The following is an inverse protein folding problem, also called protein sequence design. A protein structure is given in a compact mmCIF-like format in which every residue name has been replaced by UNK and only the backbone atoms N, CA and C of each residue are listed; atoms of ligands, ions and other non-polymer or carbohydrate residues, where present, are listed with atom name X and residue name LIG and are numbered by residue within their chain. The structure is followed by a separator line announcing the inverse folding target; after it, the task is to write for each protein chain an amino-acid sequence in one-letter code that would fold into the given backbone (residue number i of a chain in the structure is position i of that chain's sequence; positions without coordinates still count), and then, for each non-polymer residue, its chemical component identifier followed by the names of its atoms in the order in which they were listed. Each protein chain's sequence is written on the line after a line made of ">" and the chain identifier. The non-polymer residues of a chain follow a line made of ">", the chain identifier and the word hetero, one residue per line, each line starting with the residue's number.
data_IF_764135277036
#
_entry.id   IF_764135277036
#
_cell.length_a   1.000
_cell.length_b   1.000
_cell.length_c   1.000
_cell.angle_alpha   90.00
_cell.angle_beta   90.00
_cell.angle_gamma   90.00
#
_symmetry.space_group_name_H-M   'P 1'
#
loop_
_entity.id
_entity.type
_entity.pdbx_description
1 polymer ?
#
# COMPACT_ATOMS: atom_id res chain seq x y z
N UNK A 1 -5.01 -0.33 -2.90
CA UNK A 1 -6.67 -0.90 -2.63
C UNK A 1 -6.76 -1.23 -1.40
N UNK A 2 -8.63 -1.21 -1.80
CA UNK A 2 -9.64 -2.07 -0.43
C UNK A 2 -9.70 -3.28 -0.22
N UNK A 3 -8.97 -4.04 0.88
CA UNK A 3 -9.54 -4.96 1.05
C UNK A 3 -11.24 -5.71 1.17
N UNK A 4 -11.48 -6.32 0.35
CA UNK A 4 -13.11 -6.71 0.18
C UNK A 4 -13.20 -7.32 1.49
N UNK A 5 -12.56 -8.54 1.48
CA UNK A 5 -12.99 -9.19 3.35
C UNK A 5 -13.52 -8.11 4.44
N UNK A 6 -12.55 -7.39 4.74
CA UNK A 6 -12.70 -6.32 6.04
C UNK A 6 -13.67 -5.23 5.03
N UNK A 7 -13.56 -4.70 4.19
CA UNK A 7 -14.79 -3.89 3.97
C UNK A 7 -16.00 -4.54 3.44
N UNK A 8 -16.27 -5.97 3.61
CA UNK A 8 -18.01 -6.61 4.01
C UNK A 8 -18.19 -6.63 4.92
N UNK A 9 -16.99 -7.11 6.20
CA UNK A 9 -17.58 -7.44 7.58
C UNK A 9 -17.96 -5.95 8.21
N UNK A 10 -17.72 -4.52 7.68
CA UNK A 10 -18.33 -3.93 7.85
C UNK A 10 -19.75 -3.30 6.97
N UNK A 11 -19.63 -3.92 5.95
CA UNK A 11 -20.58 -3.60 5.21
C UNK A 11 -21.76 -4.05 6.15
N UNK A 12 -21.38 -5.42 6.30
CA UNK A 12 -22.78 -6.02 7.34
C UNK A 12 -22.80 -5.84 8.90
N UNK A 13 -21.93 -5.49 9.49
CA UNK A 13 -21.76 -5.46 10.97
C UNK A 13 -22.60 -4.46 11.59
N UNK A 14 -22.53 -3.00 10.97
CA UNK A 14 -23.03 -1.93 11.07
C UNK A 14 -22.42 -1.40 12.49
N UNK A 15 -21.18 -1.50 12.48
CA UNK A 15 -20.31 -1.16 13.59
C UNK A 15 -19.04 0.34 13.65
N UNK A 16 -19.57 0.98 12.36
CA UNK A 16 -18.81 2.11 12.18
C UNK A 16 -20.02 3.39 12.30
N UNK A 17 -19.33 4.61 12.95
CA UNK A 17 -20.60 5.77 12.88
C UNK A 17 -20.34 6.14 11.29
N UNK A 18 -21.53 7.29 10.76
CA UNK A 18 -21.63 7.21 9.21
C UNK A 18 -20.43 8.23 9.55
N UNK A 19 -19.71 8.96 9.95
CA UNK A 19 -18.29 9.97 10.00
C UNK A 19 -16.94 8.94 9.78
N UNK A 20 -17.05 7.73 10.50
CA UNK A 20 -15.85 7.00 10.58
C UNK A 20 -15.99 6.24 8.77
N UNK A 21 -17.32 5.95 8.54
CA UNK A 21 -17.37 5.00 7.04
C UNK A 21 -17.06 5.82 6.07
N UNK A 22 -17.39 7.01 6.64
CA UNK A 22 -17.49 8.01 4.87
C UNK A 22 -15.50 8.43 5.20
N UNK A 23 -15.14 7.95 5.64
CA UNK A 23 -13.23 8.26 5.75
C UNK A 23 -12.30 6.77 5.31
N UNK A 24 -13.48 5.44 5.48
CA UNK A 24 -12.51 4.30 4.68
C UNK A 24 -11.84 4.75 3.63
N UNK A 25 -12.79 5.02 2.81
CA UNK A 25 -12.29 5.15 1.61
C UNK A 25 -11.31 6.62 0.99
N UNK A 26 -11.44 7.38 1.58
CA UNK A 26 -10.64 8.68 1.22
C UNK A 26 -9.22 8.67 2.21
N UNK A 27 -9.10 7.59 3.04
CA UNK A 27 -7.77 7.37 4.16
C UNK A 27 -7.25 6.02 3.22
N UNK A 28 -7.82 5.41 2.30
CA UNK A 28 -7.49 4.40 1.18
C UNK A 28 -6.34 5.16 0.41
N UNK A 29 -7.52 6.73 -0.06
CA UNK A 29 -6.66 7.35 -1.50
C UNK A 29 -5.45 7.81 -0.90
N UNK A 30 -5.12 7.91 0.22
CA UNK A 30 -3.89 8.98 0.83
C UNK A 30 -3.07 7.93 1.89
N UNK A 31 -3.36 6.36 1.85
CA UNK A 31 -2.47 5.61 2.07
C UNK A 31 -1.23 4.74 1.12
N UNK A 32 -0.08 4.68 1.89
CA UNK A 32 1.23 4.51 1.21
C UNK A 32 1.28 2.86 1.55
N UNK A 33 2.24 2.59 0.47
CA UNK A 33 2.41 0.60 0.25
C UNK A 33 2.57 -0.31 2.00
N UNK A 34 3.45 0.60 2.91
CA UNK A 34 3.83 -0.03 4.17
C UNK A 34 2.27 0.35 4.80
N UNK A 35 1.07 1.48 4.50
CA UNK A 35 0.15 1.39 5.23
C UNK A 35 -0.21 2.30 5.70
N UNK A 36 0.80 3.60 5.92
CA UNK A 36 0.78 4.69 6.46
C UNK A 36 0.39 5.06 5.63
N UNK A 37 -0.51 6.53 6.72
CA UNK A 37 -1.59 7.34 5.99
C UNK A 37 -1.19 8.76 6.35
N UNK A 38 -0.48 9.40 4.80
CA UNK A 38 -0.35 10.46 4.75
C UNK A 38 -1.60 11.16 4.68
N UNK A 39 -2.04 11.40 5.51
CA UNK A 39 -3.49 12.66 6.01
C UNK A 39 -3.46 13.44 7.37
N UNK A 40 -2.84 14.92 7.22
CA UNK A 40 -3.11 14.99 8.88
C UNK A 40 -4.43 15.12 8.49
N UNK A 41 -5.17 16.46 9.82
CA UNK A 41 -6.19 16.48 10.44
C UNK A 41 -7.09 18.03 9.31
N UNK A 42 -5.81 18.93 8.62
CA UNK A 42 -6.09 19.83 7.88
C UNK A 42 -6.59 19.42 6.50
N UNK A 43 -5.37 18.22 5.84
CA UNK A 43 -6.39 17.69 4.72
C UNK A 43 -6.98 17.23 4.58
N UNK A 44 -7.73 16.25 5.59
CA UNK A 44 -9.10 15.82 5.64
C UNK A 44 -10.16 16.79 5.69
N UNK A 45 -10.02 17.99 6.70
CA UNK A 45 -10.65 18.80 6.83
C UNK A 45 -11.38 19.71 5.43
N UNK A 46 -9.85 19.63 4.54
CA UNK A 46 -10.49 20.16 3.16
C UNK A 46 -10.93 19.12 2.53
N UNK A 47 -11.66 18.41 2.80
CA UNK A 47 -12.36 17.37 1.88
C UNK A 47 -14.09 17.55 1.82
N UNK A 48 -14.12 18.19 3.10
CA UNK A 48 -15.76 18.43 3.22
C UNK A 48 -15.87 17.16 3.41
N UNK A 49 -15.94 16.00 3.94
CA UNK A 49 -16.69 15.10 4.76
C UNK A 49 -17.49 15.04 5.76
N UNK A 50 -16.86 16.04 6.54
CA UNK A 50 -17.77 15.97 7.88
C UNK A 50 -17.51 17.61 8.54
N UNK A 51 -18.01 18.05 9.52
CA UNK A 51 -17.20 18.92 10.57
C UNK A 51 -16.11 18.91 11.00
N UNK A 52 -14.88 19.71 11.02
CA UNK A 52 -14.04 19.67 11.79
C UNK A 52 -13.75 18.72 13.24
N UNK A 53 -14.50 19.19 14.00
CA UNK A 53 -14.85 18.91 15.17
C UNK A 53 -15.14 17.12 15.44
N UNK A 54 -15.74 16.59 14.19
CA UNK A 54 -15.96 15.06 13.82
C UNK A 54 -14.61 14.40 13.86
N UNK A 55 -13.72 15.22 13.34
CA UNK A 55 -12.57 14.41 13.03
C UNK A 55 -12.00 13.24 13.78
N UNK A 56 -11.67 13.79 15.33
CA UNK A 56 -10.98 13.13 16.32
C UNK A 56 -12.06 11.93 16.85
N UNK A 57 -13.34 12.17 16.97
CA UNK A 57 -13.92 11.13 17.35
C UNK A 57 -14.03 9.61 15.96
N UNK A 58 -14.13 10.50 14.77
CA UNK A 58 -14.09 9.19 13.36
C UNK A 58 -12.55 8.57 13.82
N UNK A 59 -11.60 9.16 13.68
CA UNK A 59 -10.65 8.51 14.01
C UNK A 59 -10.32 7.33 15.11
N UNK A 60 -10.93 7.66 16.19
CA UNK A 60 -11.34 6.75 17.20
C UNK A 60 -12.35 5.66 17.15
N UNK A 61 -13.27 5.36 16.28
CA UNK A 61 -13.96 4.98 16.11
C UNK A 61 -13.24 3.99 14.88
N UNK A 62 -12.57 4.03 14.05
CA UNK A 62 -11.85 3.64 12.47
C UNK A 62 -10.69 2.58 13.87
N UNK A 63 -9.84 3.33 14.56
CA UNK A 63 -9.05 2.75 15.80
C UNK A 63 -9.79 1.59 16.53
N UNK A 64 -10.63 1.69 16.87
CA UNK A 64 -11.80 0.91 17.52
C UNK A 64 -12.61 -0.28 16.95
N UNK A 65 -12.93 0.27 15.52
CA UNK A 65 -13.44 -1.06 14.66
C UNK A 65 -11.62 -1.41 14.48
N UNK A 66 -10.70 -1.72 14.34
CA UNK A 66 -9.44 -2.03 13.80
C UNK A 66 -9.84 -1.54 11.93
N UNK A 67 -10.11 -0.33 11.54
CA UNK A 67 -9.90 0.10 10.39
C UNK A 67 -8.42 0.38 10.03
N UNK A 68 -7.71 1.54 11.19
CA UNK A 68 -6.88 1.80 11.81
C UNK A 68 -5.73 1.50 13.01
N UNK A 69 -4.19 1.92 12.63
CA UNK A 69 -3.90 1.51 13.82
C UNK A 69 -2.77 2.46 14.12
N UNK A 70 -2.31 3.30 15.22
CA UNK A 70 -1.39 4.65 15.60
C UNK A 70 -0.09 3.74 16.37
N UNK A 71 0.70 4.03 15.66
CA UNK A 71 1.99 3.43 15.97
C UNK A 71 2.87 4.60 15.94
N UNK A 72 3.75 5.53 17.01
CA UNK A 72 4.56 6.16 17.51
C UNK A 72 4.11 7.93 16.55
N UNK A 73 2.70 7.86 16.80
CA UNK A 73 1.73 9.55 16.41
C UNK A 73 1.62 9.24 15.36
N UNK A 74 1.85 8.07 14.54
CA UNK A 74 1.50 8.16 12.99
C UNK A 74 0.15 7.23 12.74
N UNK A 75 -0.62 7.52 11.80
CA UNK A 75 -1.30 6.48 11.58
C UNK A 75 -1.42 5.56 10.29
N UNK A 76 -1.69 4.30 10.55
CA UNK A 76 -1.49 3.24 9.36
C UNK A 76 -3.06 2.45 9.40
N UNK A 77 -2.99 2.22 7.58
CA UNK A 77 -4.46 2.12 7.34
C UNK A 77 -4.20 0.27 7.18
N UNK A 78 -5.39 -0.07 7.89
CA UNK A 78 -5.44 -1.92 8.20
C UNK A 78 -6.65 -2.20 6.94
N UNK A 79 -7.50 -1.49 6.44
CA UNK A 79 -8.30 -1.21 4.91
C UNK A 79 -7.22 -1.65 3.62
N UNK A 80 -6.32 -1.10 3.87
CA UNK A 80 -5.94 -1.05 2.76
C UNK A 80 -4.95 -2.32 1.89
N UNK A 81 -4.85 -2.89 1.06
CA UNK A 81 -3.61 -3.65 0.52
C UNK A 81 -3.41 -3.13 -0.95
N UNK A 82 -1.72 -3.81 -0.55
CA UNK A 82 -1.11 -4.06 -1.63
C UNK A 82 -0.97 -5.15 -2.17
N UNK A 83 -1.07 -5.41 -3.68
CA UNK A 83 -1.10 -6.71 -4.17
C UNK A 83 0.13 -7.04 -4.87
N UNK A 84 1.06 -8.21 -5.07
CA UNK A 84 2.00 -8.06 -5.77
C UNK A 84 1.59 -9.13 -7.06
N UNK A 85 0.63 -9.64 -7.28
CA UNK A 85 -0.09 -10.00 -8.43
C UNK A 85 -1.06 -10.35 -8.88
N UNK A 86 -1.80 -10.47 -10.26
CA UNK A 86 -2.90 -10.27 -10.74
C UNK A 86 -3.31 -11.43 -10.10
N UNK A 87 -4.52 -10.71 -9.39
CA UNK A 87 -5.17 -11.75 -8.50
C UNK A 87 -6.24 -12.95 -9.00
N UNK A 88 -6.30 -14.20 -8.82
CA UNK A 88 -7.09 -15.06 -9.51
C UNK A 88 -8.16 -14.87 -9.03
N UNK A 89 -8.42 -14.27 -7.76
CA UNK A 89 -9.75 -14.14 -7.17
C UNK A 89 -10.43 -13.09 -7.04
N UNK A 90 -11.54 -12.48 -6.87
CA UNK A 90 -11.81 -10.96 -6.19
C UNK A 90 -11.61 -10.76 -4.79
N UNK A 91 -10.65 -10.07 -4.52
CA UNK A 91 -9.79 -10.07 -3.16
C UNK A 91 -9.85 -8.78 -2.84
N UNK A 92 -10.38 -7.73 -3.92
CA UNK A 92 -10.12 -6.12 -3.33
C UNK A 92 -10.94 -5.31 -4.87
N UNK A 93 -11.01 -4.17 -3.73
CA UNK A 93 -11.83 -3.10 -4.33
C UNK A 93 -11.04 -1.96 -4.70
N UNK A 94 -10.99 -1.61 -6.23
CA UNK A 94 -10.50 -0.73 -6.63
C UNK A 94 -10.99 0.40 -6.17
N UNK A 95 -9.52 2.03 -5.95
CA UNK A 95 -10.27 2.99 -5.71
C UNK A 95 -10.97 3.49 -6.88
N UNK A 96 -12.21 3.76 -7.43
CA UNK A 96 -12.84 4.79 -8.21
C UNK A 96 -12.70 6.23 -8.08
N UNK A 97 -12.57 6.93 -9.14
CA UNK A 97 -12.85 8.34 -8.83
C UNK A 97 -14.61 8.83 -8.52
N UNK A 98 -15.74 8.03 -8.23
CA UNK A 98 -16.61 8.57 -8.12
C UNK A 98 -16.80 8.64 -6.57
N UNK A 99 -15.59 7.83 -5.47
CA UNK A 99 -15.37 8.32 -4.34
C UNK A 99 -14.88 9.80 -3.90
N UNK A 100 -14.78 10.57 -4.88
CA UNK A 100 -14.51 11.69 -4.55
C UNK A 100 -15.44 12.60 -5.00
N UNK A 101 -16.80 12.14 -5.88
CA UNK A 101 -18.05 12.82 -6.05
C UNK A 101 -18.99 13.56 -4.84
N UNK A 102 -19.51 14.27 -4.57
CA UNK A 102 -20.15 14.84 -3.93
C UNK A 102 -21.72 13.96 -3.88
N UNK A 103 -21.90 13.36 -4.49
CA UNK A 103 -22.85 11.93 -4.78
C UNK A 103 -22.64 11.33 -3.42
N UNK A 104 -21.38 10.67 -3.74
CA UNK A 104 -20.77 10.11 -2.45
C UNK A 104 -20.67 10.37 -1.39
N UNK A 105 -19.85 11.84 -1.14
CA UNK A 105 -19.80 12.14 0.02
C UNK A 105 -21.08 12.52 1.25
N UNK A 106 -21.47 12.83 0.67
CA UNK A 106 -22.88 12.90 1.26
C UNK A 106 -23.49 11.78 2.04
N UNK A 107 -23.30 10.70 1.36
CA UNK A 107 -24.15 9.40 1.59
C UNK A 107 -24.09 9.19 3.13
N UNK A 108 -25.48 8.89 4.03
CA UNK A 108 -25.89 8.78 5.12
C UNK A 108 -25.14 6.96 5.46
N UNK A 109 -24.59 6.42 6.83
CA UNK A 109 -24.69 5.62 7.19
C UNK A 109 -24.96 4.09 5.94
N UNK A 110 -26.49 4.02 6.27
CA UNK A 110 -26.97 2.74 5.33
C UNK A 110 -26.52 2.69 4.19
N UNK A 111 -26.89 4.03 3.49
CA UNK A 111 -26.44 4.00 1.91
C UNK A 111 -25.06 3.61 2.04
N UNK A 112 -23.93 4.19 2.56
CA UNK A 112 -22.13 4.17 2.26
C UNK A 112 -22.66 2.37 2.52
N UNK A 113 -23.19 1.90 3.93
CA UNK A 113 -22.83 0.23 4.14
C UNK A 113 -23.84 -0.90 3.19
N UNK A 114 -24.36 -0.25 1.97
CA UNK A 114 -25.12 -1.13 1.05
C UNK A 114 -24.16 -0.40 -0.05
N UNK A 115 -23.88 0.76 -0.06
CA UNK A 115 -22.56 0.66 -1.62
C UNK A 115 -21.41 -0.64 -1.12
N UNK A 116 -21.11 -0.40 -0.02
CA UNK A 116 -20.17 -1.16 0.03
C UNK A 116 -20.05 -2.97 0.14
N UNK A 117 -21.45 -2.83 0.84
CA UNK A 117 -21.86 -4.51 -0.02
C UNK A 117 -22.08 -5.06 -1.38
N UNK A 118 -22.75 -4.05 -1.75
CA UNK A 118 -22.54 -4.21 -3.17
C UNK A 118 -21.20 -4.08 -3.70
N UNK A 119 -20.24 -3.58 -3.51
CA UNK A 119 -18.87 -3.20 -4.24
C UNK A 119 -18.39 -4.78 -3.66
N UNK A 120 -18.41 -5.86 -2.35
CA UNK A 120 -18.13 -6.66 -2.16
C UNK A 120 -18.79 -7.81 -2.44
N UNK A 121 -20.15 -7.71 -3.30
CA UNK A 121 -20.71 -8.83 -3.51
C UNK A 121 -20.51 -9.29 -4.79
N UNK A 122 -20.03 -8.70 -5.55
CA UNK A 122 -19.43 -8.67 -7.08
C UNK A 122 -18.68 -8.03 -7.61
N UNK A 123 -17.61 -8.15 -8.43
CA UNK A 123 -16.89 -7.39 -9.19
C UNK A 123 -17.73 -5.52 -9.68
N UNK A 124 -17.52 -5.12 -9.30
CA UNK A 124 -18.25 -3.42 -9.88
C UNK A 124 -18.50 -3.50 -11.02
N UNK A 125 -19.62 -3.16 -11.36
CA UNK A 125 -20.10 -2.91 -12.60
C UNK A 125 -20.80 -4.13 -13.30
N UNK A 126 -20.38 -5.63 -12.50
CA UNK A 126 -21.32 -6.50 -12.50
C UNK A 126 -22.32 -6.61 -11.83
N UNK A 127 -23.60 -7.28 -12.48
CA UNK A 127 -24.94 -7.74 -12.12
C UNK A 127 -24.74 -8.85 -10.67
N UNK A 128 -25.26 -7.93 -9.33
CA UNK A 128 -25.63 -8.75 -8.35
C UNK A 128 -27.02 -8.99 -8.27
N UNK A 129 -27.31 -10.33 -8.43
CA UNK A 129 -28.61 -10.91 -7.90
C UNK A 129 -28.89 -10.56 -6.11
N UNK A 130 -29.98 -10.29 -5.96
CA UNK A 130 -30.05 -10.09 -4.44
C UNK A 130 -32.24 -10.00 -4.69
N UNK A 131 -32.57 -10.56 -3.88
CA UNK A 131 -33.85 -10.39 -2.90
C UNK A 131 -33.99 -9.43 -2.12
N UNK A 132 -34.67 -8.73 -2.32
CA UNK A 132 -35.39 -7.47 -1.82
C UNK A 132 -35.61 -7.45 -0.40
N UNK A 133 -36.67 -8.91 0.11
CA UNK A 133 -36.61 -9.19 1.28
C UNK A 133 -35.48 -9.39 2.42
N UNK A 134 -34.24 -9.81 1.81
CA UNK A 134 -32.86 -10.26 1.99
C UNK A 134 -32.25 -8.24 2.57
N UNK A 135 -32.68 -7.28 2.17
CA UNK A 135 -32.49 -6.41 2.59
C UNK A 135 -32.98 -5.95 4.24
N UNK A 136 -33.78 -5.85 4.34
CA UNK A 136 -34.30 -5.62 5.89
C UNK A 136 -34.66 -6.33 6.65
N UNK A 137 -35.27 -5.94 8.00
CA UNK A 137 -35.75 -6.68 9.25
C UNK A 137 -36.92 -7.17 8.68
N UNK A 138 -37.71 -8.09 9.15
CA UNK A 138 -38.93 -8.50 9.33
C UNK A 138 -38.95 -9.17 10.88
N UNK A 139 -40.62 -9.31 11.06
CA UNK A 139 -40.51 -10.26 12.20
C UNK A 139 -40.14 -11.69 11.95
N UNK A 140 -39.76 -12.31 10.98
CA UNK A 140 -40.42 -13.52 10.82
C UNK A 140 -39.22 -13.86 9.78
N UNK A 141 -38.24 -12.78 9.32
CA UNK A 141 -36.95 -13.11 8.47
C UNK A 141 -35.45 -12.35 9.45
N UNK A 142 -34.16 -13.21 9.17
CA UNK A 142 -33.02 -12.38 9.36
C UNK A 142 -32.26 -12.58 8.10
N UNK A 143 -32.45 -11.10 7.72
CA UNK A 143 -31.72 -10.86 6.26
C UNK A 143 -30.21 -10.79 6.51
N UNK A 144 -29.77 -10.88 5.59
CA UNK A 144 -28.20 -10.31 5.31
C UNK A 144 -27.97 -8.94 5.59
N UNK A 145 -28.77 -7.95 5.40
CA UNK A 145 -28.47 -6.57 5.38
C UNK A 145 -29.45 -6.67 7.19
N UNK A 146 -28.58 -6.40 7.92
CA UNK A 146 -29.44 -6.15 9.58
C UNK A 146 -29.43 -4.83 9.87
N UNK A 147 -29.43 -3.80 8.76
CA UNK A 147 -29.59 -2.27 9.47
C UNK A 147 -30.49 -1.71 9.40
N UNK A 148 -31.08 -2.02 7.83
CA UNK A 148 -32.67 -1.57 7.21
C UNK A 148 -34.04 -1.70 8.37
N UNK A 149 -34.36 -1.07 9.01
CA UNK A 149 -35.80 -1.52 9.84
C UNK A 149 -36.75 -2.50 9.24
N UNK A 150 -37.11 -1.78 7.97
CA UNK A 150 -38.70 -2.22 7.14
C UNK A 150 -37.71 -1.91 6.03
N UNK A 151 -38.93 -2.61 5.14
CA UNK A 151 -39.20 -2.52 3.57
C UNK A 151 -39.40 -1.00 2.97
N UNK A 152 -39.90 0.58 3.30
CA UNK A 152 -40.19 1.28 3.00
C UNK A 152 -37.99 2.24 3.35
N UNK A 153 -37.83 1.91 4.57
CA UNK A 153 -36.37 2.32 4.91
C UNK A 153 -35.42 1.70 4.02
N UNK A 154 -35.35 0.58 3.64
CA UNK A 154 -34.64 -0.11 2.17
C UNK A 154 -35.04 0.18 1.18
N UNK A 155 -36.32 0.63 0.44
CA UNK A 155 -36.85 1.22 -0.73
C UNK A 155 -36.62 2.77 -0.72
N UNK A 156 -36.08 3.90 0.07
CA UNK A 156 -36.03 5.31 -0.02
C UNK A 156 -34.32 4.97 -0.34
N UNK A 157 -33.40 4.23 0.21
CA UNK A 157 -32.30 4.43 0.14
C UNK A 157 -32.09 3.70 -1.33
N UNK A 158 -32.77 2.52 -1.76
CA UNK A 158 -32.19 2.24 -2.97
C UNK A 158 -32.89 3.45 -4.17
N UNK A 159 -34.06 4.13 -4.01
CA UNK A 159 -34.17 4.94 -5.13
C UNK A 159 -33.31 6.00 -4.71
N UNK A 160 -32.76 6.28 -4.23
CA UNK A 160 -32.07 7.83 -3.41
C UNK A 160 -30.73 7.29 -4.48
N UNK A 161 -30.04 6.06 -4.08
CA UNK A 161 -28.39 5.55 -4.89
C UNK A 161 -28.95 5.66 -6.51
N UNK A 162 -30.51 5.35 -7.10
CA UNK A 162 -30.58 4.97 -8.45
C UNK A 162 -30.72 6.20 -8.73
N UNK A 163 -31.10 7.79 -8.34
CA UNK A 163 -31.03 8.81 -9.00
C UNK A 163 -30.29 9.24 -8.51
N UNK A 164 -29.36 9.35 -7.78
CA UNK A 164 -27.94 10.28 -7.64
C UNK A 164 -26.84 9.37 -8.62
N UNK A 165 -27.48 8.06 -9.55
CA UNK A 165 -26.98 7.50 -10.23
C UNK A 165 -25.62 6.43 -9.97
N UNK A 166 -25.83 6.18 -8.75
CA UNK A 166 -24.58 5.62 -8.25
C UNK A 166 -24.62 4.04 -8.03
N UNK A 167 -25.67 3.60 -8.47
CA UNK A 167 -26.36 2.14 -8.70
C UNK A 167 -26.95 2.17 -9.78
N UNK A 168 -27.46 0.90 -10.27
CA UNK A 168 -28.28 0.57 -11.63
C UNK A 168 -29.09 -0.88 -10.70
N UNK A 169 -30.49 -0.74 -11.32
CA UNK A 169 -31.26 -2.06 -11.11
C UNK A 169 -31.97 -2.36 -12.12
N UNK A 170 -31.72 -3.59 -12.26
CA UNK A 170 -33.00 -4.35 -12.92
C UNK A 170 -33.45 -5.60 -12.69
N UNK A 171 -35.24 -5.89 -12.96
CA UNK A 171 -35.77 -6.37 -13.15
C UNK A 171 -36.83 -7.19 -13.47
N UNK A 172 -37.47 -8.35 -13.93
CA UNK A 172 -38.56 -8.77 -14.66
C UNK A 172 -40.04 -8.31 -14.22
N UNK A 173 -40.77 -7.17 -14.82
CA UNK A 173 -42.25 -6.88 -14.52
C UNK A 173 -42.66 -7.12 -16.23
N UNK A 174 -44.15 -8.33 -15.53
CA UNK A 174 -45.32 -8.81 -16.58
C UNK A 174 -43.99 -9.41 -18.00
N UNK A 175 -43.15 -10.09 -17.75
CA UNK A 175 -42.31 -10.94 -18.61
C UNK A 175 -41.43 -9.65 -19.16
N UNK A 176 -41.43 -8.46 -18.82
CA UNK A 176 -40.32 -7.44 -19.52
C UNK A 176 -39.13 -7.32 -18.63
N UNK A 177 -38.04 -6.69 -18.98
CA UNK A 177 -37.09 -6.52 -18.26
C UNK A 177 -37.12 -4.66 -17.96
N UNK A 178 -37.51 -4.64 -17.02
CA UNK A 178 -37.37 -3.12 -16.59
C UNK A 178 -35.85 -2.48 -16.24
N UNK A 179 -35.25 -1.49 -16.57
CA UNK A 179 -33.71 -1.47 -16.04
C UNK A 179 -33.66 0.24 -15.69
N UNK A 180 -33.91 0.40 -14.40
CA UNK A 180 -33.40 1.31 -13.39
C UNK A 180 -32.13 2.37 -13.66
N UNK A 181 -32.32 3.52 -14.00
CA UNK A 181 -30.63 4.24 -13.87
C UNK A 181 -31.65 5.85 -13.21
N UNK A 182 -30.42 5.95 -13.25
CA UNK A 182 -30.56 8.22 -12.94
C UNK A 182 -31.62 8.67 -14.01
N UNK A 183 -31.51 8.35 -15.27
CA UNK A 183 -32.48 8.66 -16.18
C UNK A 183 -33.91 9.07 -16.00
N UNK A 184 -34.24 8.06 -14.97
CA UNK A 184 -35.48 7.52 -14.77
C UNK A 184 -36.15 8.23 -14.00
N UNK A 185 -37.90 8.81 -14.45
CA UNK A 185 -37.99 9.55 -13.86
C UNK A 185 -39.02 8.61 -12.55
N UNK A 186 -39.55 7.64 -13.10
CA UNK A 186 -40.88 6.97 -12.03
C UNK A 186 -40.05 5.62 -11.11
N UNK A 187 -38.73 5.61 -11.30
CA UNK A 187 -37.80 5.23 -10.06
C UNK A 187 -38.51 3.91 -9.10
N UNK A 188 -39.07 5.20 -7.96
CA UNK A 188 -39.77 5.19 -6.50
C UNK A 188 -41.01 3.98 -7.44
N UNK A 189 -42.05 4.31 -8.20
CA UNK A 189 -43.49 4.07 -9.01
C UNK A 189 -43.01 2.53 -9.28
N UNK A 190 -42.30 2.27 -10.02
CA UNK A 190 -41.79 1.03 -10.81
C UNK A 190 -41.19 0.10 -9.83
N UNK A 191 -40.52 0.36 -8.79
CA UNK A 191 -40.07 -0.89 -7.78
C UNK A 191 -41.07 -0.66 -6.77
N UNK A 192 -42.15 0.27 -6.29
CA UNK A 192 -43.63 0.10 -5.75
C UNK A 192 -44.09 -1.07 -6.26
N UNK A 193 -44.58 -1.12 -7.68
CA UNK A 193 -45.28 -1.77 -8.21
C UNK A 193 -44.57 -3.28 -8.27
N UNK A 194 -43.65 -3.52 -8.59
CA UNK A 194 -42.88 -4.04 -8.26
C UNK A 194 -42.64 -4.85 -7.01
N UNK A 195 -42.67 -4.52 -6.34
CA UNK A 195 -42.53 -5.31 -5.22
C UNK A 195 -44.33 -4.93 -4.46
N UNK A 196 -45.08 -4.80 -5.19
CA UNK A 196 -46.69 -5.46 -5.00
C UNK A 196 -47.19 -4.24 -4.14
N UNK A 197 -46.70 -3.13 -3.44
CA UNK A 197 -46.92 -2.23 -2.37
C UNK A 197 -48.50 -1.92 -2.37
N UNK A 198 -49.23 -2.55 -1.62
CA UNK A 198 -50.48 -1.80 -1.22
C UNK A 198 -50.76 -0.18 -0.03
N UNK A 199 -50.98 0.59 -0.76
CA UNK A 199 -51.18 1.41 0.85
C UNK A 199 -49.72 1.57 1.40
N UNK A 200 -49.64 1.92 2.64
CA UNK A 200 -48.30 2.02 3.81
C UNK A 200 -47.71 0.49 3.82
N UNK A 201 -48.07 -0.63 3.55
CA UNK A 201 -47.49 -1.93 3.90
C UNK A 201 -47.22 -2.81 2.23
N UNK A 202 -46.62 -3.48 2.37
CA UNK A 202 -46.22 -4.24 1.16
C UNK A 202 -47.60 -5.70 1.00
N UNK A 203 -48.20 -5.86 0.05
CA UNK A 203 -49.42 -7.08 0.23
C UNK A 203 -48.37 -8.40 1.34
N UNK A 204 -49.35 -8.27 2.14
CA UNK A 204 -48.76 -9.11 3.27
C UNK A 204 -48.69 -10.66 3.23
N UNK A 205 -49.09 -11.19 2.30
CA UNK A 205 -48.94 -12.32 1.21
C UNK A 205 -48.29 -12.77 -0.02
N UNK A 206 -47.10 -12.24 0.02
CA UNK A 206 -46.59 -13.11 -0.69
C UNK A 206 -46.53 -14.26 -0.37
N UNK A 207 -46.76 -15.81 -0.62
CA UNK A 207 -46.66 -16.92 -0.22
C UNK A 207 -45.01 -16.71 -0.22
N UNK A 208 -44.89 -17.70 1.15
CA UNK A 208 -43.07 -18.33 1.60
C UNK A 208 -42.23 -18.59 0.03
N UNK A 209 -42.74 -18.60 -1.06
CA UNK A 209 -42.06 -19.12 -2.12
C UNK A 209 -42.17 -17.88 -3.60
N UNK A 210 -42.34 -16.74 -3.03
CA UNK A 210 -42.33 -15.66 -3.83
C UNK A 210 -41.73 -14.41 -3.22
N UNK A 211 -40.36 -14.18 -3.80
CA UNK A 211 -39.31 -13.66 -3.23
C UNK A 211 -38.80 -12.50 -4.78
N UNK A 212 -38.79 -11.57 -4.55
CA UNK A 212 -38.60 -10.17 -5.14
C UNK A 212 -36.87 -9.83 -5.68
N UNK A 213 -36.58 -10.97 -6.78
CA UNK A 213 -35.54 -10.49 -7.44
C UNK A 213 -34.93 -9.72 -8.01
N UNK A 214 -34.13 -8.90 -8.24
CA UNK A 214 -33.86 -8.00 -8.69
C UNK A 214 -32.35 -7.92 -8.77
N UNK A 215 -31.83 -7.31 -9.61
CA UNK A 215 -30.55 -7.49 -10.10
C UNK A 215 -29.82 -6.23 -10.04
N UNK A 216 -28.73 -5.77 -8.87
CA UNK A 216 -28.13 -4.34 -8.71
C UNK A 216 -26.48 -4.39 -8.89
N UNK A 217 -26.14 -3.19 -9.55
CA UNK A 217 -24.70 -3.32 -9.70
C UNK A 217 -24.62 -1.66 -9.14
N UNK A 218 -23.22 -1.39 -9.39
CA UNK A 218 -22.58 0.00 -9.33
C UNK A 218 -22.42 0.39 -10.50
N UNK A 219 -23.01 1.47 -10.94
CA UNK A 219 -23.50 2.45 -12.10
C UNK A 219 -22.32 2.11 -12.93
N UNK A 220 -22.24 1.58 -14.33
CA UNK A 220 -21.51 0.95 -14.96
C UNK A 220 -20.32 1.92 -15.19
N UNK A 221 -20.77 3.35 -15.85
CA UNK A 221 -20.40 4.45 -16.23
C UNK A 221 -19.26 5.04 -14.92
N UNK A 222 -19.39 4.42 -13.72
CA UNK A 222 -18.64 4.88 -12.97
C UNK A 222 -17.28 3.60 -12.69
N UNK A 223 -17.51 2.60 -13.47
CA UNK A 223 -16.22 1.53 -12.66
C UNK A 223 -15.63 0.62 -13.98
N UNK A 224 -15.36 1.50 -14.94
CA UNK A 224 -14.52 1.22 -15.56
C UNK A 224 -13.63 1.55 -15.36
N UNK A 225 -12.59 0.70 -16.32
CA UNK A 225 -10.75 0.69 -16.04
C UNK A 225 -10.20 2.52 -15.79
N UNK A 226 -10.79 3.54 -17.42
CA UNK A 226 -10.37 4.81 -17.03
C UNK A 226 -11.15 5.41 -15.84
N UNK A 227 -12.02 5.21 -15.11
CA UNK A 227 -12.17 5.65 -13.75
C UNK A 227 -11.68 4.73 -12.19
N UNK A 228 -10.83 4.24 -12.72
CA UNK A 228 -10.05 3.82 -11.50
C UNK A 228 -8.89 4.84 -11.47
N UNK A 229 -9.04 5.62 -10.20
CA UNK A 229 -7.83 6.31 -9.69
C UNK A 229 -6.79 5.38 -9.47
N UNK A 230 -5.63 6.39 -10.61
CA UNK A 230 -4.07 5.90 -10.82
C UNK A 230 -3.52 5.97 -9.03
N UNK A 231 -2.08 5.81 -8.90
CA UNK A 231 -1.71 6.03 -8.22
C UNK A 231 -0.85 6.98 -8.00
N UNK A 232 -0.53 7.61 -9.40
CA UNK A 232 -0.13 8.31 -9.69
C UNK A 232 -1.22 9.73 -9.91
N UNK A 233 -2.29 9.53 -9.73
CA UNK A 233 -3.46 10.88 -9.55
C UNK A 233 -2.95 11.84 -8.51
N UNK A 234 -2.28 12.94 -8.87
CA UNK A 234 -2.22 14.24 -8.16
C UNK A 234 -3.33 13.94 -6.51
N UNK A 235 -4.27 13.76 -6.28
CA UNK A 235 -5.42 13.47 -5.56
C UNK A 235 -4.75 12.78 -4.80
N UNK A 236 -3.77 11.57 -5.39
CA UNK A 236 -3.77 9.91 -5.10
C UNK A 236 -2.23 9.77 -4.52
N UNK A 237 -1.43 11.03 -4.18
CA UNK A 237 0.21 11.48 -3.90
C UNK A 237 0.70 10.68 -2.65
N UNK A 238 -0.18 10.17 -1.85
CA UNK A 238 0.52 9.46 -0.63
C UNK A 238 1.87 8.36 -0.99
N UNK A 239 2.14 7.25 -2.22
CA UNK A 239 2.81 6.92 -2.47
C UNK A 239 4.14 7.58 -3.16
N UNK A 240 4.14 8.66 -3.40
CA UNK A 240 5.33 9.08 -3.96
C UNK A 240 5.56 11.15 -2.52
N UNK A 241 4.51 10.55 -1.88
CA UNK A 241 4.63 11.68 -0.67
C UNK A 241 5.98 12.01 -0.15
N UNK A 242 6.26 10.88 0.42
CA UNK A 242 7.96 11.18 0.76
C UNK A 242 9.13 11.81 0.29
N UNK A 243 9.07 11.24 -1.62
CA UNK A 243 9.90 11.96 -2.24
C UNK A 243 9.05 13.54 -2.43
N UNK A 244 7.98 14.01 -2.13
CA UNK A 244 7.58 15.35 -2.28
C UNK A 244 7.59 15.95 -1.55
N UNK A 245 7.49 15.75 0.20
CA UNK A 245 8.07 16.16 1.40
C UNK A 245 9.34 16.40 1.50
N UNK A 246 10.50 15.50 1.02
CA UNK A 246 11.94 15.95 1.51
C UNK A 246 12.06 17.27 0.12
N UNK A 247 11.60 16.82 -1.42
CA UNK A 247 12.24 17.57 -2.42
C UNK A 247 11.47 18.76 -2.64
N UNK A 248 10.78 19.40 -1.81
CA UNK A 248 9.94 20.22 -1.44
C UNK A 248 11.09 21.06 -0.61
N UNK A 249 11.65 20.44 1.21
CA UNK A 249 12.65 20.79 1.52
C UNK A 249 14.06 21.99 0.64
N UNK A 250 14.34 21.07 -0.03
CA UNK A 250 15.46 21.49 -0.94
C UNK A 250 15.17 22.59 -2.56
N UNK A 251 14.19 22.91 -2.74
CA UNK A 251 13.32 23.48 -3.77
C UNK A 251 12.89 23.04 -4.70
N UNK A 252 12.50 21.99 -4.96
CA UNK A 252 12.36 21.10 -6.08
C UNK A 252 10.59 20.34 -5.91
N UNK A 253 10.01 20.61 -6.73
CA UNK A 253 8.67 20.69 -7.10
C UNK A 253 8.45 19.55 -7.92
N UNK A 254 8.01 18.41 -7.50
CA UNK A 254 7.80 17.05 -8.53
C UNK A 254 6.42 17.33 -10.06
N UNK A 255 5.48 18.18 -10.15
CA UNK A 255 4.81 18.77 -10.89
C UNK A 255 5.39 19.15 -12.26
N UNK A 256 6.83 19.10 -11.96
CA UNK A 256 7.37 19.86 -13.17
C UNK A 256 8.19 18.23 -13.94
N UNK A 257 8.02 17.07 -13.18
CA UNK A 257 8.57 15.94 -14.26
C UNK A 257 7.21 14.84 -14.98
N UNK A 258 7.47 14.23 -16.07
CA UNK A 258 6.75 13.44 -16.71
C UNK A 258 6.24 12.57 -15.89
N UNK A 259 4.93 11.70 -15.71
CA UNK A 259 4.52 10.74 -15.14
C UNK A 259 5.63 9.37 -14.78
N UNK A 260 6.29 9.51 -16.15
CA UNK A 260 7.09 7.99 -16.58
C UNK A 260 8.26 8.04 -15.90
N UNK A 261 9.12 9.34 -15.24
CA UNK A 261 9.68 9.69 -14.42
C UNK A 261 9.55 9.20 -12.95
N UNK A 262 8.04 9.65 -12.13
CA UNK A 262 7.86 9.32 -11.52
C UNK A 262 7.25 8.03 -11.21
N UNK A 263 7.08 7.54 -12.10
CA UNK A 263 6.76 5.90 -12.03
C UNK A 263 7.66 5.10 -12.02
N UNK A 264 9.11 5.51 -12.61
CA UNK A 264 10.59 4.77 -11.75
C UNK A 264 11.03 4.79 -10.56
N UNK A 265 10.88 6.32 -10.07
CA UNK A 265 10.57 5.85 -8.58
C UNK A 265 10.01 5.53 -7.59
N UNK A 266 8.49 5.23 -8.10
CA UNK A 266 7.80 4.17 -7.23
C UNK A 266 8.35 3.10 -7.52
N UNK A 267 8.38 2.33 -8.43
CA UNK A 267 9.41 0.73 -8.81
C UNK A 267 10.42 0.48 -8.10
N UNK A 268 11.29 1.80 -7.45
CA UNK A 268 12.09 1.70 -6.69
C UNK A 268 11.69 1.33 -5.48
N UNK A 269 10.90 1.99 -4.65
CA UNK A 269 10.45 1.92 -3.52
C UNK A 269 9.82 0.77 -3.44
N UNK A 270 8.71 0.31 -4.67
CA UNK A 270 7.97 -0.92 -4.50
C UNK A 270 8.99 -2.31 -4.28
N UNK A 271 10.20 -2.19 -5.59
CA UNK A 271 11.36 -3.26 -4.84
C UNK A 271 11.61 -3.30 -3.84
N UNK A 272 12.02 -2.42 -3.19
CA UNK A 272 12.47 -2.39 -2.03
C UNK A 272 11.46 -3.40 -0.63
N UNK A 273 10.08 -2.63 -0.84
CA UNK A 273 8.82 -3.27 -0.08
C UNK A 273 9.06 -4.69 -0.17
N UNK A 274 8.74 -4.92 -1.76
CA UNK A 274 8.90 -6.57 -2.06
C UNK A 274 9.53 -7.24 -1.53
N UNK A 275 10.73 -6.82 -1.49
CA UNK A 275 12.26 -7.67 -0.64
C UNK A 275 12.12 -7.45 0.93
N UNK A 276 11.72 -6.72 1.15
CA UNK A 276 11.91 -6.43 2.17
C UNK A 276 10.68 -5.22 3.69
N UNK A 277 9.72 -5.45 2.85
CA UNK A 277 8.66 -5.05 3.59
C UNK A 277 8.80 -3.78 4.02
N UNK A 278 8.45 -3.32 5.27
CA UNK A 278 8.51 -1.82 6.36
C UNK A 278 9.95 -1.88 6.28
N UNK A 279 10.74 -2.42 6.34
CA UNK A 279 12.17 -2.28 6.63
C UNK A 279 12.78 -1.70 5.15
N UNK A 280 12.16 -2.19 4.02
CA UNK A 280 12.71 -1.48 2.79
C UNK A 280 11.97 -0.16 2.56
N UNK A 281 11.13 0.33 3.45
CA UNK A 281 10.34 1.49 2.90
C UNK A 281 11.28 2.53 3.91
N UNK A 282 11.63 2.05 5.41
CA UNK A 282 12.05 2.83 6.18
C UNK A 282 14.20 3.04 5.46
N UNK A 283 14.54 2.06 4.68
CA UNK A 283 15.43 2.21 4.41
C UNK A 283 15.32 3.32 3.10
N UNK A 284 14.18 2.90 2.21
CA UNK A 284 14.23 4.14 1.18
C UNK A 284 13.76 5.60 1.59
N UNK A 285 13.43 5.65 2.82
CA UNK A 285 13.48 6.98 3.84
C UNK A 285 14.45 7.49 3.89
N UNK A 286 15.51 6.86 4.91
CA UNK A 286 16.64 7.07 4.79
C UNK A 286 17.95 7.33 4.27
N UNK A 287 17.69 6.85 3.23
CA UNK A 287 18.32 6.88 1.81
C UNK A 287 17.82 8.07 1.03
N UNK A 288 17.03 8.44 1.06
CA UNK A 288 16.34 9.27 0.22
C UNK A 288 16.88 10.98 1.09
N UNK A 289 16.49 10.61 1.99
CA UNK A 289 17.33 11.81 3.21
C UNK A 289 18.89 12.21 2.77
N UNK A 290 19.36 10.94 2.57
CA UNK A 290 20.83 11.07 2.16
C UNK A 290 21.32 11.59 1.23
N UNK A 291 20.86 11.18 -0.10
CA UNK A 291 20.62 11.63 -1.27
C UNK A 291 20.43 13.28 -1.39
N UNK A 292 19.26 13.76 -0.56
CA UNK A 292 19.21 15.53 -0.57
C UNK A 292 19.72 15.89 -0.15
N UNK A 293 20.34 15.49 0.67
CA UNK A 293 21.77 16.02 1.74
C UNK A 293 23.19 16.71 0.97
N UNK A 294 23.80 15.16 -0.03
CA UNK A 294 24.58 14.88 -0.21
C UNK A 294 24.40 15.67 -1.85
N UNK A 295 23.33 15.27 -2.58
CA UNK A 295 23.88 15.57 -4.45
C UNK A 295 22.07 15.72 -4.29
N UNK A 296 21.68 17.00 -3.56
CA UNK A 296 20.04 17.45 -4.03
C UNK A 296 20.09 18.28 -5.42
N UNK A 297 21.04 18.73 -5.52
CA UNK A 297 21.80 19.52 -6.83
C UNK A 297 21.49 18.33 -8.53
N UNK A 298 21.77 17.64 -8.16
CA UNK A 298 21.43 16.48 -9.34
C UNK A 298 20.41 15.95 -9.74
N UNK A 299 19.37 16.06 -8.34
CA UNK A 299 17.76 15.61 -8.61
C UNK A 299 17.14 15.60 -9.88
N UNK A 300 16.97 17.39 -10.59
CA UNK A 300 16.72 17.27 -11.27
C UNK A 300 17.22 16.75 -12.76
N UNK A 301 18.21 16.61 -13.20
CA UNK A 301 18.96 16.06 -14.33
C UNK A 301 18.83 14.37 -13.95
N UNK A 302 18.63 13.76 -12.77
CA UNK A 302 18.57 12.18 -12.68
C UNK A 302 17.15 11.75 -12.81
N UNK A 303 15.99 12.86 -12.49
CA UNK A 303 14.53 12.20 -12.98
C UNK A 303 14.30 12.70 -13.76
N UNK A 304 14.88 13.59 -15.11
CA UNK A 304 14.59 13.69 -16.37
C UNK A 304 15.00 12.69 -17.29
N UNK A 305 16.41 12.60 -16.76
CA UNK A 305 17.16 10.95 -17.28
C UNK A 305 16.18 9.66 -17.15
N UNK A 306 15.62 9.78 -15.74
CA UNK A 306 14.80 8.75 -15.36
C UNK A 306 15.45 7.58 -14.61
N UNK A 307 17.21 8.19 -14.15
CA UNK A 307 17.84 7.19 -13.27
C UNK A 307 18.00 7.49 -11.54
N UNK A 308 17.02 8.60 -11.63
CA UNK A 308 17.03 8.88 -9.85
C UNK A 308 17.06 7.60 -9.09
N UNK A 309 15.61 6.59 -9.42
CA UNK A 309 15.62 5.60 -8.98
C UNK A 309 16.42 4.55 -8.73
N UNK A 310 17.32 4.37 -9.65
CA UNK A 310 18.54 3.60 -9.99
C UNK A 310 19.63 3.83 -9.00
N UNK A 311 19.83 5.75 -9.26
CA UNK A 311 20.47 5.88 -8.60
C UNK A 311 20.65 5.66 -7.13
N UNK A 312 19.56 6.08 -6.77
CA UNK A 312 18.99 5.66 -4.89
C UNK A 312 19.55 3.94 -4.47
N UNK A 313 18.94 3.20 -5.40
CA UNK A 313 19.49 2.12 -4.81
C UNK A 313 21.06 1.66 -5.06
N UNK A 314 21.58 2.06 -6.12
CA UNK A 314 22.60 1.51 -6.09
C UNK A 314 23.55 1.94 -5.50
N UNK A 315 23.93 3.52 -4.92
CA UNK A 315 24.64 4.75 -4.11
C UNK A 315 24.59 4.94 -2.92
N UNK A 316 22.64 4.21 -2.57
CA UNK A 316 22.93 4.52 -0.97
C UNK A 316 22.05 3.36 -0.53
N UNK A 317 21.02 2.90 -1.47
CA UNK A 317 20.90 1.26 -0.66
C UNK A 317 21.90 0.32 -0.19
N UNK A 318 22.15 0.12 -2.06
CA UNK A 318 23.40 -0.85 -1.83
C UNK A 318 24.68 -1.19 -1.05
N UNK A 319 24.90 0.05 -0.41
CA UNK A 319 26.12 0.10 0.58
C UNK A 319 25.72 -0.34 1.81
N UNK A 320 24.75 -0.22 2.30
CA UNK A 320 23.52 -0.60 3.50
C UNK A 320 23.41 -2.03 3.58
N UNK A 321 23.08 -2.36 2.47
CA UNK A 321 22.49 -4.34 1.81
C UNK A 321 24.14 -4.71 2.51
N UNK A 322 24.74 -4.09 1.58
CA UNK A 322 26.81 -4.46 1.70
C UNK A 322 27.21 -4.80 2.61
N UNK A 323 26.52 -3.86 3.73
CA UNK A 323 26.85 -3.63 5.27
C UNK A 323 26.17 -4.95 5.71
N UNK A 324 25.23 -4.89 5.74
CA UNK A 324 24.39 -6.00 6.25
C UNK A 324 24.79 -7.43 5.91
N UNK A 325 24.81 -7.66 4.94
CA UNK A 325 25.10 -9.13 4.61
C UNK A 325 26.37 -9.26 4.88
N UNK A 326 27.86 -8.63 5.14
CA UNK A 326 29.04 -8.60 5.69
C UNK A 326 28.96 -8.90 7.42
N UNK A 327 28.20 -8.20 7.39
CA UNK A 327 27.56 -8.79 9.12
C UNK A 327 26.86 -9.97 9.40
N UNK A 328 26.29 -10.00 8.64
CA UNK A 328 25.67 -11.69 8.59
C UNK A 328 26.55 -12.65 8.29
N UNK A 329 27.63 -12.60 7.85
CA UNK A 329 28.36 -13.42 7.18
C UNK A 329 29.29 -13.64 8.41
N UNK A 330 29.75 -12.47 9.40
CA UNK A 330 30.62 -12.69 10.28
C UNK A 330 29.77 -13.20 11.44
N UNK A 331 28.50 -12.83 11.48
CA UNK A 331 27.34 -14.13 12.59
C UNK A 331 27.50 -15.39 12.32
N UNK A 332 27.37 -15.35 11.11
CA UNK A 332 27.48 -16.71 10.55
C UNK A 332 28.64 -17.45 11.23
N UNK A 333 29.60 -17.25 10.31
CA UNK A 333 31.28 -17.66 10.62
C UNK A 333 31.27 -17.93 12.15
N UNK A 334 31.10 -16.73 13.29
CA UNK A 334 30.88 -16.84 14.78
C UNK A 334 30.10 -18.37 14.88
N UNK A 335 29.41 -18.28 15.28
CA UNK A 335 27.84 -19.39 15.09
C UNK A 335 28.81 -20.83 14.99
N UNK A 336 28.68 -20.82 13.58
CA UNK A 336 29.65 -22.02 12.94
C UNK A 336 30.81 -22.06 13.57
N UNK A 337 31.50 -21.71 13.75
CA UNK A 337 32.58 -21.77 15.11
C UNK A 337 32.65 -22.45 16.36
N UNK A 338 31.44 -21.58 16.85
CA UNK A 338 30.67 -22.35 18.18
C UNK A 338 29.77 -23.52 18.08
N UNK A 339 29.55 -24.22 17.05
CA UNK A 339 28.88 -25.37 16.64
C UNK A 339 27.81 -24.91 17.09
N UNK A 340 27.03 -23.76 17.06
CA UNK A 340 25.79 -23.43 17.15
C UNK A 340 25.18 -23.44 15.39
N UNK A 341 23.61 -23.73 15.86
CA UNK A 341 23.01 -23.26 15.11
C UNK A 341 22.37 -22.61 13.91
N UNK A 342 23.18 -22.47 12.69
CA UNK A 342 23.61 -20.94 12.29
C UNK A 342 22.19 -20.74 11.01
N UNK A 343 21.49 -21.83 11.20
CA UNK A 343 20.48 -21.83 9.56
C UNK A 343 19.31 -20.53 10.10
N UNK A 344 19.23 -20.04 10.82
CA UNK A 344 18.33 -19.19 11.58
C UNK A 344 19.19 -17.90 10.68
N UNK A 345 20.28 -17.47 10.85
CA UNK A 345 21.24 -16.77 10.26
C UNK A 345 21.11 -16.45 8.91
N UNK A 346 21.14 -18.00 8.34
CA UNK A 346 21.30 -18.07 6.81
C UNK A 346 20.02 -17.86 6.58
N UNK A 347 18.84 -18.24 6.90
CA UNK A 347 17.56 -17.85 6.30
C UNK A 347 17.04 -16.35 6.83
N UNK A 348 18.17 -15.64 7.54
CA UNK A 348 17.92 -14.03 7.32
C UNK A 348 18.61 -13.37 6.60
N UNK A 349 19.39 -13.98 5.91
CA UNK A 349 20.22 -13.03 4.94
C UNK A 349 19.45 -13.79 3.68
N UNK A 350 18.49 -14.35 3.76
CA UNK A 350 18.18 -14.75 2.34
C UNK A 350 17.12 -13.42 1.81
N UNK A 351 16.64 -12.48 2.09
CA UNK A 351 16.14 -11.17 1.57
C UNK A 351 17.28 -10.18 1.02
N UNK A 352 18.06 -10.11 1.90
CA UNK A 352 19.41 -9.62 1.36
C UNK A 352 20.38 -10.03 -0.29
N UNK A 353 20.24 -10.89 -0.03
CA UNK A 353 20.94 -12.06 -1.43
C UNK A 353 20.12 -11.75 -2.79
N UNK A 354 18.83 -12.66 -2.41
CA UNK A 354 17.85 -12.45 -3.14
C UNK A 354 17.89 -11.11 -3.74
N UNK A 355 17.51 -10.09 -3.05
CA UNK A 355 17.25 -8.35 -3.78
C UNK A 355 19.50 -8.21 -4.42
N UNK A 356 20.23 -8.55 -4.22
CA UNK A 356 21.16 -8.49 -4.93
C UNK A 356 21.17 -9.19 -5.90
N UNK A 357 20.68 -10.31 -6.12
CA UNK A 357 20.73 -11.10 -7.49
C UNK A 357 19.63 -10.73 -8.49
N UNK A 358 18.64 -10.28 -7.90
CA UNK A 358 17.28 -9.98 -8.82
C UNK A 358 17.51 -8.01 -9.19
N UNK A 359 18.26 -7.40 -8.57
CA UNK A 359 18.25 -5.73 -8.25
C UNK A 359 19.06 -4.88 -8.43
N UNK A 360 20.33 -5.82 -8.10
CA UNK A 360 21.71 -5.11 -8.06
C UNK A 360 22.69 -4.63 -9.41
N UNK A 361 23.19 -4.27 -9.65
CA UNK A 361 24.22 -3.85 -10.60
C UNK A 361 25.31 -4.56 -10.61
N UNK A 362 26.02 -4.92 -11.83
CA UNK A 362 27.05 -6.30 -12.11
C UNK A 362 28.12 -6.21 -11.03
N UNK A 363 28.74 -4.52 -10.85
CA UNK A 363 29.43 -3.98 -9.78
C UNK A 363 29.28 -4.54 -8.30
N UNK A 364 27.88 -4.20 -8.04
CA UNK A 364 27.64 -4.77 -6.89
C UNK A 364 27.76 -6.42 -6.45
N UNK A 365 26.95 -7.10 -7.17
CA UNK A 365 26.64 -8.38 -7.35
C UNK A 365 28.69 -9.19 -7.09
N UNK A 366 29.52 -8.26 -7.75
CA UNK A 366 30.96 -9.24 -7.53
C UNK A 366 31.29 -8.55 -6.26
N UNK A 367 30.97 -7.14 -6.06
CA UNK A 367 31.63 -6.75 -4.82
C UNK A 367 31.42 -7.53 -3.48
N UNK A 368 29.42 -7.78 -3.35
CA UNK A 368 29.27 -8.81 -2.85
C UNK A 368 29.94 -10.28 -2.68
N UNK A 369 30.44 -10.41 -3.74
CA UNK A 369 31.14 -11.83 -3.94
C UNK A 369 32.18 -11.77 -3.26
N UNK A 370 32.94 -10.99 -3.31
CA UNK A 370 34.61 -10.29 -2.97
C UNK A 370 34.16 -10.49 -1.18
N UNK A 371 33.02 -9.96 -1.09
CA UNK A 371 32.96 -9.97 0.52
C UNK A 371 32.72 -11.26 1.41
N UNK A 372 32.16 -12.43 0.50
CA UNK A 372 31.79 -14.22 0.49
C UNK A 372 32.74 -14.27 0.55
N UNK A 373 33.83 -14.35 -0.42
CA UNK A 373 35.31 -15.03 -0.71
C UNK A 373 36.10 -14.91 0.80
N UNK A 374 35.73 -13.74 1.51
CA UNK A 374 36.12 -13.89 2.63
C UNK A 374 36.24 -15.03 3.63
N UNK A 375 35.14 -15.48 3.51
CA UNK A 375 34.33 -16.55 4.54
C UNK A 375 34.16 -17.95 3.73
N UNK A 376 35.29 -18.26 3.39
CA UNK A 376 35.16 -20.03 2.70
C UNK A 376 34.94 -20.72 3.53
N UNK A 377 35.03 -21.51 4.62
CA UNK A 377 34.12 -22.07 5.59
C UNK A 377 33.14 -22.20 5.53
N UNK A 378 31.98 -21.13 5.19
CA UNK A 378 30.84 -20.76 4.99
C UNK A 378 30.29 -21.50 3.39
N UNK A 379 31.08 -21.62 2.79
CA UNK A 379 30.44 -22.09 1.28
C UNK A 379 29.90 -23.83 1.24
N UNK A 380 30.12 -24.75 2.44
CA UNK A 380 29.13 -25.84 1.82
C UNK A 380 27.92 -25.44 2.32
N UNK A 381 27.53 -24.05 3.75
CA UNK A 381 26.52 -24.25 3.66
C UNK A 381 25.42 -23.44 3.24
N UNK A 382 26.34 -22.31 2.30
CA UNK A 382 25.34 -21.12 1.53
C UNK A 382 25.04 -21.96 0.30
N UNK A 383 26.35 -23.19 0.27
CA UNK A 383 25.94 -23.94 -1.30
C UNK A 383 24.11 -24.73 -0.99
N UNK A 384 23.88 -24.92 0.14
CA UNK A 384 23.23 -26.40 0.27
C UNK A 384 21.68 -25.12 0.65
N UNK A 385 21.98 -23.98 0.84
CA UNK A 385 20.68 -23.02 0.65
C UNK A 385 20.24 -22.28 -0.22
N UNK A 386 19.13 -22.32 -0.69
CA UNK A 386 18.76 -22.24 -2.52
C UNK A 386 18.63 -20.85 -2.69
N UNK A 387 18.32 -19.84 -2.01
CA UNK A 387 18.18 -18.34 -2.64
C UNK A 387 20.25 -18.07 -2.42
N UNK A 388 21.10 -18.34 -1.93
CA UNK A 388 22.42 -18.59 -1.69
C UNK A 388 22.74 -19.17 -2.75
N UNK A 389 22.63 -20.19 -3.53
CA UNK A 389 23.08 -21.08 -4.33
C UNK A 389 22.55 -20.50 -6.04
N UNK A 390 21.67 -19.91 -5.95
CA UNK A 390 20.65 -19.17 -7.13
C UNK A 390 22.13 -17.85 -7.29
N UNK A 391 22.45 -17.17 -6.02
CA UNK A 391 23.46 -16.16 -6.25
C UNK A 391 24.73 -16.57 -6.87
N UNK A 392 25.00 -17.59 -6.05
CA UNK A 392 26.54 -18.10 -6.45
C UNK A 392 26.78 -18.59 -7.60
N UNK A 393 25.73 -18.97 -8.23
CA UNK A 393 25.39 -19.63 -9.65
C UNK A 393 25.24 -17.79 -10.69
N UNK A 394 24.65 -16.89 -10.24
CA UNK A 394 24.44 -15.73 -11.18
C UNK A 394 25.62 -14.60 -11.09
N UNK A 395 26.18 -15.09 -9.89
CA UNK A 395 28.07 -14.80 -9.48
C UNK A 395 28.91 -15.37 -10.87
N UNK A 396 28.80 -16.69 -10.62
CA UNK A 396 29.52 -17.15 -11.91
C UNK A 396 29.33 -17.16 -13.49
N UNK A 397 28.21 -17.31 -13.83
CA UNK A 397 27.27 -16.34 -15.21
C UNK A 397 28.21 -15.24 -15.28
N UNK A 398 28.16 -14.44 -14.20
CA UNK A 398 28.87 -12.96 -14.68
C UNK A 398 30.28 -12.68 -15.08
N UNK A 399 31.09 -13.72 -13.69
CA UNK A 399 32.26 -13.63 -14.18
C UNK A 399 32.81 -14.27 -15.67
N UNK A 400 31.82 -15.35 -15.94
CA UNK A 400 32.26 -15.85 -17.42
C UNK A 400 31.56 -14.99 -18.54
N UNK A 401 30.97 -14.45 -18.32
CA UNK A 401 30.37 -13.41 -19.40
C UNK A 401 31.37 -12.78 -19.34
N UNK A 402 32.25 -11.95 -18.58
CA UNK A 402 32.99 -11.00 -18.11
C UNK A 402 34.46 -11.46 -18.91
N UNK A 403 35.11 -12.93 -18.26
CA UNK A 403 36.07 -13.47 -18.74
C UNK A 403 36.41 -13.58 -20.21
N UNK A 404 35.15 -14.09 -20.89
CA UNK A 404 34.92 -13.76 -22.26
C UNK A 404 36.01 -12.72 -23.23
N UNK A 405 36.17 -11.42 -22.54
CA UNK A 405 36.68 -10.66 -23.01
C UNK A 405 37.96 -10.37 -22.75
N UNK A 406 38.48 -11.24 -22.72
CA UNK A 406 40.59 -11.55 -21.75
C UNK A 406 40.88 -10.84 -20.07
N UNK A 407 39.59 -10.55 -19.25
CA UNK A 407 39.88 -10.06 -18.29
C UNK A 407 39.97 -11.05 -17.13
N UNK A 408 40.96 -10.67 -16.47
CA UNK A 408 41.46 -11.65 -15.22
C UNK A 408 39.84 -11.37 -13.91
N UNK A 409 39.62 -12.29 -13.09
CA UNK A 409 38.85 -12.19 -11.70
C UNK A 409 39.28 -11.25 -11.18
N UNK A 410 40.27 -10.90 -11.23
CA UNK A 410 41.49 -10.13 -10.13
C UNK A 410 41.23 -8.46 -11.03
N UNK A 411 40.92 -8.38 -12.19
CA UNK A 411 40.98 -7.30 -13.23
C UNK A 411 39.16 -6.70 -12.14
N UNK A 412 38.15 -7.78 -13.04
CA UNK A 412 37.16 -7.86 -12.85
C UNK A 412 36.78 -7.08 -11.32
N UNK A 413 36.88 -7.71 -10.29
CA UNK A 413 36.89 -6.92 -9.04
C UNK A 413 37.72 -5.65 -8.53
N UNK A 414 38.77 -5.53 -9.01
CA UNK A 414 39.20 -4.50 -9.33
C UNK A 414 38.44 -2.94 -9.92
N UNK A 415 37.50 -3.68 -10.58
CA UNK A 415 37.02 -2.36 -11.78
C UNK A 415 35.48 -2.27 -11.11
N UNK A 416 34.88 -3.23 -10.48
CA UNK A 416 34.07 -3.53 -9.32
C UNK A 416 33.81 -2.34 -8.24
N UNK A 417 34.85 -2.84 -7.38
CA UNK A 417 34.96 -1.78 -6.60
C UNK A 417 35.28 -0.19 -6.91
N UNK A 418 35.54 0.34 -7.90
CA UNK A 418 35.27 1.55 -8.66
C UNK A 418 34.03 1.41 -9.19
N UNK A 419 32.82 0.65 -9.43
CA UNK A 419 31.79 0.69 -10.10
C UNK A 419 32.31 1.33 -11.59
N UNK A 420 33.60 0.71 -12.36
CA UNK A 420 33.72 0.46 -13.62
C UNK A 420 33.30 -0.66 -14.99
N UNK A 421 32.43 -1.14 -14.37
CA UNK A 421 31.94 -2.30 -14.89
C UNK A 421 30.51 -1.88 -15.98
N UNK A 422 29.80 -1.11 -14.54
CA UNK A 422 28.34 -0.80 -15.06
C UNK A 422 28.18 0.68 -15.66
N UNK A 423 29.16 1.46 -15.05
CA UNK A 423 29.64 2.88 -15.50
C UNK A 423 30.27 3.43 -15.83
N UNK A 424 31.31 3.25 -17.47
CA UNK A 424 32.44 3.63 -17.56
C UNK A 424 32.99 4.76 -17.82
N UNK A 425 32.06 5.78 -17.33
CA UNK A 425 32.26 7.08 -17.45
C UNK A 425 32.33 7.72 -15.76
N UNK A 426 32.01 6.70 -14.63
CA UNK A 426 31.54 6.91 -13.27
C UNK A 426 33.36 7.61 -12.59
N UNK A 427 33.85 8.48 -12.47
CA UNK A 427 35.15 9.66 -11.77
C UNK A 427 33.66 9.08 -10.21
N UNK A 428 34.21 8.68 -9.13
CA UNK A 428 33.74 8.87 -7.70
C UNK A 428 35.35 10.17 -7.62
N UNK A 429 34.22 11.54 -7.66
CA UNK A 429 34.98 12.73 -6.94
C UNK A 429 35.88 11.97 -5.36
N UNK A 430 37.16 11.75 -4.88
CA UNK A 430 37.49 10.82 -4.02
C UNK A 430 36.78 11.39 -1.96
N UNK A 431 36.01 12.21 -2.44
CA UNK A 431 35.57 13.16 -1.40
C UNK A 431 34.64 12.43 -0.30
N UNK A 432 34.23 10.91 -0.56
CA UNK A 432 32.92 10.18 -0.21
C UNK A 432 33.80 9.29 0.98
N UNK A 433 35.04 9.31 0.81
CA UNK A 433 35.52 8.38 1.85
C UNK A 433 36.07 8.89 2.73
N UNK A 434 35.97 8.18 4.29
CA UNK A 434 36.04 8.75 5.46
C UNK A 434 35.33 10.16 5.74
N UNK A 435 33.85 10.50 6.11
CA UNK A 435 33.06 10.53 7.16
C UNK A 435 32.32 10.18 7.93
N UNK A 436 32.86 9.55 9.20
CA UNK A 436 32.33 9.10 9.94
C UNK A 436 30.46 9.57 10.35
N UNK A 437 29.79 8.75 10.43
CA UNK A 437 28.72 9.04 10.65
C UNK A 437 28.60 9.70 11.79
N UNK A 438 28.72 10.97 11.65
CA UNK A 438 28.64 12.08 12.93
C UNK A 438 27.53 12.30 13.73
N UNK A 439 27.44 11.60 14.74
CA UNK A 439 25.95 11.23 15.62
C UNK A 439 25.70 12.44 16.37
N UNK A 440 25.81 13.78 15.71
CA UNK A 440 25.55 14.99 16.64
C UNK A 440 24.49 16.07 15.61
N UNK A 441 23.09 16.09 15.35
CA UNK A 441 22.31 16.51 14.83
C UNK A 441 23.18 17.98 14.36
N UNK A 442 23.10 19.10 13.34
CA UNK A 442 23.50 19.98 13.16
C UNK A 442 22.67 20.99 14.16
N UNK A 443 23.45 22.29 14.76
CA UNK A 443 22.62 22.83 15.38
C UNK A 443 22.51 23.95 14.88
N UNK A 444 20.96 24.07 14.87
CA UNK A 444 20.41 24.65 14.46
C UNK A 444 19.94 26.31 15.29
N UNK A 445 20.26 27.01 14.74
CA UNK A 445 19.95 28.64 15.32
C UNK A 445 18.86 28.32 15.89
N UNK A 446 18.70 28.98 17.31
CA UNK A 446 17.48 28.73 18.20
C UNK A 446 16.22 29.94 17.49
N UNK A 447 14.87 28.58 17.70
CA UNK A 447 13.86 30.06 17.85
C UNK A 447 13.20 28.69 19.14
N UNK A 448 13.18 28.66 20.38
CA UNK A 448 12.67 28.19 21.66
C UNK A 448 11.37 29.49 22.13
N UNK A 449 9.90 29.31 22.29
CA UNK A 449 9.99 28.30 23.16
C UNK A 449 8.95 27.03 23.03
N UNK A 450 8.90 25.81 24.22
CA UNK A 450 9.53 25.78 25.68
C UNK A 450 9.32 24.29 25.77
N UNK A 451 10.10 23.65 26.44
CA UNK A 451 10.34 22.56 27.69
C UNK A 451 8.95 21.82 27.94
N UNK A 452 9.83 20.47 27.70
CA UNK A 452 9.67 18.97 28.39
C UNK A 452 10.91 18.23 27.99
N UNK A 453 11.58 18.06 28.93
CA UNK A 453 12.91 17.39 28.81
C UNK A 453 12.41 15.76 29.06
N UNK A 454 12.91 14.61 28.26
CA UNK A 454 12.59 13.41 28.47
C UNK A 454 14.38 12.82 28.21
N UNK A 455 15.01 13.01 28.77
CA UNK A 455 16.88 12.68 28.30
C UNK A 455 16.65 10.73 28.52
N UNK A 456 16.66 10.59 27.50
CA UNK A 456 17.12 9.04 27.66
C UNK A 456 17.60 8.34 26.77
N UNK A 457 18.77 7.96 26.90
CA UNK A 457 19.69 7.45 25.80
C UNK A 457 18.91 6.49 24.79
N UNK A 458 19.41 6.29 23.91
CA UNK A 458 18.82 5.10 22.36
C UNK A 458 20.07 4.06 23.03
N UNK A 459 19.19 2.77 23.99
CA UNK A 459 20.22 1.73 24.07
C UNK A 459 19.35 1.04 22.31
N UNK A 460 20.42 0.81 21.57
CA UNK A 460 20.55 0.17 20.38
C UNK A 460 20.39 -1.60 20.53
N UNK A 461 21.00 -1.80 21.50
CA UNK A 461 20.89 -3.26 21.71
C UNK A 461 19.60 -3.87 22.74
N UNK A 462 19.11 -2.55 23.13
CA UNK A 462 17.24 -3.20 23.79
C UNK A 462 16.20 -3.21 22.70
N UNK A 463 16.85 -2.39 21.38
CA UNK A 463 15.67 -2.36 20.38
C UNK A 463 15.63 -4.14 19.72
N UNK A 464 16.84 -4.79 19.40
CA UNK A 464 16.95 -5.76 18.93
C UNK A 464 16.63 -6.91 19.99
N UNK A 465 16.15 -7.48 21.04
CA UNK A 465 16.15 -8.17 21.64
C UNK A 465 14.15 -8.22 21.95
N UNK A 466 13.88 -6.90 21.87
CA UNK A 466 12.56 -6.99 21.93
C UNK A 466 11.26 -7.82 21.43
N UNK A 467 11.93 -8.23 20.06
CA UNK A 467 11.26 -8.74 18.87
C UNK A 467 11.40 -10.22 18.90
N UNK A 468 12.22 -10.69 20.05
CA UNK A 468 12.29 -12.75 20.10
C UNK A 468 11.89 -12.77 21.46
N UNK A 469 10.85 -12.52 22.41
CA UNK A 469 10.25 -13.15 23.41
C UNK A 469 8.28 -12.94 22.81
N UNK A 470 7.74 -14.01 22.27
CA UNK A 470 6.35 -14.52 23.03
C UNK A 470 6.70 -15.80 23.34
N UNK A 471 6.24 -15.45 24.77
CA UNK A 471 6.38 -17.53 25.59
C UNK A 471 4.74 -17.58 24.93
N UNK A 472 4.96 -18.68 24.84
CA UNK A 472 3.16 -19.45 24.57
C UNK A 472 2.70 -19.11 26.13
N UNK A 473 1.33 -19.23 25.80
CA UNK A 473 0.31 -19.67 26.22
C UNK A 473 -0.91 -19.81 25.52
#
# INVERSE_FOLDING_TARGET
>A
MLNRSRLREHALSNNLSTIAARLIVPLGMVTDIDGRIYADEEQIRKQNLMSPRCIPAAFKDLEKANCISKENGVYYNKMAIHIDEKPTQFTYISLYKFFQKDAFKKLYKRALQFIFYILTSQLPGEWHRFAIERGYITATNNPILRYFYNFKDFLNILVSLIENGLIEVEFKLDGKTVFLTQKCDNVRELLEEYCELQGSRKKRTCSINKSHVIRVRIAEKLVKKEKVTSIYDPNRLATLRDLRDVAILYNHDLEQFSQSSLEKVHMAKKKLYDNFGNYGIELYRKCLHSFFEEQSHRFPQLMRDGKFGSTLINFYVMPVIRMTINQKLEQMKIEYLQSMDIQEVVSASEPFIKFVTEAAIVDDVINVDTIVSNYPELNPILSNNKTWEQYLQHVKHTYTNLCLHGETIEDIRARAKLYKITNQDVIRSENTSSKNLSTKPPEVDKVLPSSQSLSGELNVEAMFNSIVTNPKT
#
